data_IF_403056124305
#
_entry.id   IF_403056124305
#
_cell.length_a   1.000
_cell.length_b   1.000
_cell.length_c   1.000
_cell.angle_alpha   90.00
_cell.angle_beta   90.00
_cell.angle_gamma   90.00
#
_symmetry.space_group_name_H-M   'P 1'
#
loop_
_entity.id
_entity.type
_entity.pdbx_description
1 polymer ?
#
# COMPACT_ATOMS: atom_id res chain seq x y z
N UNK A 1 70.52 15.30 13.61
CA UNK A 1 70.59 15.69 12.14
C UNK A 1 69.62 15.83 11.69
N UNK A 2 68.46 16.84 10.94
CA UNK A 2 68.02 17.06 9.58
C UNK A 2 68.15 15.77 8.37
N UNK A 3 67.96 15.62 6.97
CA UNK A 3 66.57 16.01 7.29
C UNK A 3 65.68 15.11 6.08
N UNK A 4 64.33 15.61 5.73
CA UNK A 4 63.47 14.71 4.62
C UNK A 4 64.19 14.18 3.50
N UNK A 5 63.21 13.41 2.80
CA UNK A 5 62.56 13.87 0.99
C UNK A 5 61.89 13.24 1.05
N UNK A 6 60.58 13.85 0.83
CA UNK A 6 59.15 13.54 -0.06
C UNK A 6 58.50 12.16 -0.54
N UNK A 7 57.15 11.92 -0.79
CA UNK A 7 56.34 12.68 -1.71
C UNK A 7 54.82 12.39 -1.39
N UNK A 8 53.88 13.31 -1.82
CA UNK A 8 52.44 12.91 -1.85
C UNK A 8 51.71 12.13 -2.68
N UNK A 9 50.20 11.59 -2.19
CA UNK A 9 49.49 11.62 -3.10
C UNK A 9 48.11 11.16 -2.28
N UNK A 10 47.02 12.03 -2.00
CA UNK A 10 45.56 11.53 -2.36
C UNK A 10 44.70 10.99 -3.29
N UNK A 11 43.85 9.98 -3.10
CA UNK A 11 43.10 9.82 -3.91
C UNK A 11 41.67 9.23 -2.82
N UNK A 12 40.65 9.88 -2.18
CA UNK A 12 40.12 10.72 -2.81
C UNK A 12 38.65 9.50 -3.33
N UNK A 13 38.21 9.57 -1.89
CA UNK A 13 36.90 8.85 -1.83
C UNK A 13 35.63 9.74 -2.45
N UNK A 14 35.38 9.49 -3.77
CA UNK A 14 34.24 9.94 -4.61
C UNK A 14 32.94 9.23 -3.86
N UNK A 15 31.88 9.73 -3.34
CA UNK A 15 30.92 9.78 -3.02
C UNK A 15 29.67 9.84 -4.07
N UNK A 16 29.84 8.62 -5.17
CA UNK A 16 28.60 9.07 -6.62
C UNK A 16 27.50 9.17 -5.42
N UNK A 17 27.09 10.74 -5.16
CA UNK A 17 25.53 10.54 -4.48
C UNK A 17 24.48 10.53 -6.18
N UNK A 18 23.96 9.05 -6.13
CA UNK A 18 22.52 9.22 -7.47
C UNK A 18 21.84 10.25 -6.88
N UNK A 19 21.69 11.00 -7.99
CA UNK A 19 20.61 11.71 -8.35
C UNK A 19 19.44 11.18 -8.49
N UNK A 20 18.41 10.91 -7.59
CA UNK A 20 16.99 10.54 -7.92
C UNK A 20 16.77 11.27 -8.22
N UNK A 21 16.25 11.57 -10.14
CA UNK A 21 14.94 12.45 -10.38
C UNK A 21 13.19 11.39 -10.39
N UNK A 22 13.72 12.46 -9.34
CA UNK A 22 11.86 12.16 -8.48
C UNK A 22 10.54 12.76 -9.73
N UNK A 23 10.48 11.87 -10.61
CA UNK A 23 9.21 11.48 -11.51
C UNK A 23 8.28 11.62 -10.44
N UNK A 24 7.29 12.82 -10.43
CA UNK A 24 5.90 12.55 -8.88
C UNK A 24 4.94 11.60 -10.22
N UNK A 25 5.07 10.52 -9.69
CA UNK A 25 3.74 9.21 -10.07
C UNK A 25 2.60 10.03 -9.05
N UNK A 26 1.43 10.27 -9.42
CA UNK A 26 -0.08 10.68 -8.96
C UNK A 26 0.23 9.59 -7.88
N UNK A 27 0.14 9.46 -6.76
CA UNK A 27 0.06 9.22 -5.16
C UNK A 27 -0.75 7.38 -5.47
N UNK A 28 -0.67 6.24 -6.01
CA UNK A 28 -1.20 5.18 -6.36
C UNK A 28 -0.80 4.39 -5.09
N UNK A 29 -2.49 3.88 -4.65
CA UNK A 29 -2.15 3.17 -3.54
C UNK A 29 -1.14 1.99 -3.92
N UNK A 30 0.24 1.78 -2.88
CA UNK A 30 0.85 0.69 -2.76
C UNK A 30 0.47 -0.22 -2.09
N UNK A 31 0.98 -1.49 -2.00
CA UNK A 31 0.88 -2.64 -1.17
C UNK A 31 2.08 -2.78 -0.76
N UNK A 32 1.86 -2.92 1.00
CA UNK A 32 2.79 -3.66 1.48
C UNK A 32 2.92 -5.09 1.90
N UNK A 33 3.03 -5.64 1.47
CA UNK A 33 3.02 -7.28 1.97
C UNK A 33 3.77 -7.54 3.28
N UNK A 34 3.13 -8.70 4.01
CA UNK A 34 3.46 -8.89 5.98
C UNK A 34 3.64 -9.95 5.59
N UNK A 35 5.05 -10.46 5.71
CA UNK A 35 5.11 -11.68 6.14
C UNK A 35 5.04 -12.46 7.23
N UNK A 36 4.03 -13.17 7.71
CA UNK A 36 3.40 -13.75 8.85
C UNK A 36 4.79 -14.63 9.46
N UNK A 37 5.66 -14.60 9.22
CA UNK A 37 7.45 -14.96 10.03
C UNK A 37 6.57 -16.28 10.83
N UNK A 38 7.88 -16.50 11.27
CA UNK A 38 7.27 -17.84 12.54
C UNK A 38 6.31 -18.05 13.15
N UNK A 39 4.92 -17.60 13.07
CA UNK A 39 3.94 -17.81 13.78
C UNK A 39 2.74 -18.94 12.79
N UNK A 40 3.50 -18.65 11.23
CA UNK A 40 3.05 -19.53 10.64
C UNK A 40 3.52 -20.84 10.24
N UNK A 41 2.75 -22.00 11.01
CA UNK A 41 3.62 -23.08 11.14
C UNK A 41 2.59 -23.99 9.93
N UNK A 42 1.51 -23.85 9.89
CA UNK A 42 0.34 -24.63 8.90
C UNK A 42 1.10 -24.83 7.27
N UNK A 43 1.84 -25.42 6.99
CA UNK A 43 1.95 -25.72 5.45
C UNK A 43 0.65 -25.65 4.00
N UNK A 44 0.89 -24.45 3.45
CA UNK A 44 -0.51 -24.39 2.40
C UNK A 44 -0.33 -25.50 1.01
N UNK A 45 0.57 -26.39 1.39
CA UNK A 45 0.72 -27.36 0.74
C UNK A 45 0.29 -28.79 1.07
N UNK A 46 -0.13 -28.80 2.71
CA UNK A 46 -0.95 -29.42 3.73
C UNK A 46 -2.51 -29.62 3.62
N UNK A 47 -2.78 -28.23 2.76
CA UNK A 47 -4.09 -27.78 2.36
C UNK A 47 -4.55 -28.07 1.16
N UNK A 48 -3.67 -27.51 -0.08
CA UNK A 48 -3.78 -27.26 -1.74
C UNK A 48 -3.09 -27.96 -2.12
N UNK A 49 -3.50 -28.36 -2.98
CA UNK A 49 -2.54 -28.96 -4.38
C UNK A 49 -2.25 -27.76 -5.27
N UNK A 50 -0.57 -27.52 -5.46
CA UNK A 50 -0.44 -26.35 -5.96
C UNK A 50 -0.65 -24.48 -5.68
N UNK A 51 -0.72 -24.78 -4.11
CA UNK A 51 -1.01 -23.63 -3.82
C UNK A 51 -0.39 -22.35 -4.37
N UNK A 52 -0.93 -21.21 -3.94
CA UNK A 52 -0.30 -19.68 -4.55
C UNK A 52 0.89 -19.64 -3.47
N UNK A 53 2.31 -19.76 -3.99
CA UNK A 53 3.46 -19.51 -3.53
C UNK A 53 4.39 -18.20 -3.67
N UNK A 54 5.32 -17.60 -2.98
CA UNK A 54 6.04 -16.77 -3.63
C UNK A 54 5.59 -15.30 -2.93
N UNK A 55 5.96 -14.14 -3.83
CA UNK A 55 5.48 -13.10 -4.58
C UNK A 55 4.38 -13.24 -5.18
N UNK A 56 3.06 -13.08 -5.03
CA UNK A 56 1.83 -13.36 -5.83
C UNK A 56 0.77 -11.73 -5.85
N UNK A 57 0.16 -11.87 -6.86
CA UNK A 57 -1.02 -10.71 -6.99
C UNK A 57 -2.26 -11.56 -7.12
N UNK A 58 -3.10 -11.38 -5.77
CA UNK A 58 -4.37 -11.97 -5.32
C UNK A 58 -5.89 -11.26 -4.98
N UNK A 59 -6.64 -11.00 -5.95
CA UNK A 59 -7.46 -9.69 -5.46
C UNK A 59 -7.43 -8.86 -6.16
N UNK A 60 -6.37 -8.60 -6.96
CA UNK A 60 -5.67 -7.27 -7.34
C UNK A 60 -4.31 -6.62 -6.05
N UNK A 61 -4.12 -7.35 -5.37
CA UNK A 61 -3.43 -6.86 -4.11
C UNK A 61 -1.93 -7.69 -3.88
N UNK A 62 -0.72 -7.26 -3.31
CA UNK A 62 0.06 -7.98 -3.78
C UNK A 62 0.61 -8.56 -2.30
N UNK A 63 0.79 -9.85 -2.06
CA UNK A 63 0.91 -10.70 -0.78
C UNK A 63 2.07 -11.36 -1.21
N UNK A 64 2.66 -11.89 -0.08
CA UNK A 64 4.17 -12.39 0.42
C UNK A 64 3.72 -14.13 0.45
N UNK A 65 3.69 -14.79 -0.27
CA UNK A 65 3.62 -15.90 0.27
C UNK A 65 4.81 -17.18 0.33
N UNK A 66 5.86 -16.86 0.37
CA UNK A 66 7.08 -17.42 -0.03
C UNK A 66 7.73 -18.63 1.05
N UNK A 67 6.89 -18.25 2.65
CA UNK A 67 6.85 -18.73 3.52
C UNK A 67 6.32 -20.00 3.47
N UNK A 68 4.75 -20.25 2.64
CA UNK A 68 3.85 -21.45 1.81
C UNK A 68 3.11 -21.73 3.21
N UNK A 69 3.56 -20.82 4.39
CA UNK A 69 2.71 -21.27 5.62
C UNK A 69 1.60 -20.75 5.89
N UNK A 70 0.43 -21.30 6.80
CA UNK A 70 -0.42 -20.07 7.44
C UNK A 70 -0.57 -20.13 8.55
N UNK A 71 -0.66 -19.21 9.40
CA UNK A 71 -0.99 -19.42 10.94
C UNK A 71 -2.49 -20.24 10.94
N UNK A 72 -2.87 -20.93 11.77
CA UNK A 72 -4.02 -21.66 12.37
C UNK A 72 -4.66 -21.17 13.92
N UNK A 73 -5.36 -20.52 14.41
CA UNK A 73 -5.73 -20.29 15.02
C UNK A 73 -6.93 -21.41 15.73
N UNK A 74 -6.70 -22.19 16.50
CA UNK A 74 -8.28 -22.72 17.34
C UNK A 74 -8.59 -21.51 18.34
N UNK A 75 -9.56 -22.43 18.95
CA UNK A 75 -10.38 -21.80 19.84
C UNK A 75 -9.76 -21.00 21.14
N UNK A 76 -9.84 -19.54 21.27
CA UNK A 76 -9.52 -18.79 22.11
C UNK A 76 -7.87 -18.63 21.73
N UNK A 77 -7.75 -18.99 20.99
CA UNK A 77 -6.28 -18.31 20.30
C UNK A 77 -5.96 -17.05 19.31
N UNK A 78 -4.76 -16.32 20.00
CA UNK A 78 -5.07 -15.07 18.89
C UNK A 78 -3.00 -15.15 18.35
N UNK A 79 -3.20 -14.02 17.38
CA UNK A 79 -1.98 -13.60 16.67
C UNK A 79 -2.33 -12.02 16.53
N UNK A 80 -1.31 -11.75 16.88
CA UNK A 80 -0.24 -9.71 16.29
C UNK A 80 0.54 -9.64 15.89
N UNK A 81 0.38 -9.17 14.51
CA UNK A 81 1.32 -8.84 13.34
C UNK A 81 1.91 -6.97 14.19
N UNK A 82 2.91 -6.56 14.05
CA UNK A 82 3.35 -5.40 14.69
C UNK A 82 4.12 -4.84 12.90
N UNK A 83 3.49 -3.56 13.12
CA UNK A 83 4.14 -3.17 11.86
C UNK A 83 4.25 -1.07 11.75
N UNK A 84 4.15 -0.60 11.00
CA UNK A 84 4.25 0.99 10.75
C UNK A 84 3.75 1.00 9.39
N UNK A 85 2.73 1.28 9.03
CA UNK A 85 1.96 1.64 7.65
C UNK A 85 1.50 2.94 7.84
N UNK A 86 2.46 4.07 7.55
CA UNK A 86 1.54 5.26 7.57
C UNK A 86 0.18 5.48 6.41
N UNK A 87 -0.01 6.05 6.58
CA UNK A 87 -1.65 6.87 5.40
C UNK A 87 -2.51 5.42 4.72
N UNK A 88 -2.32 4.27 5.52
CA UNK A 88 -3.61 2.86 5.43
C UNK A 88 -4.59 3.41 5.10
N UNK A 89 -4.74 2.94 3.96
CA UNK A 89 -6.24 3.26 3.39
C UNK A 89 -6.76 1.49 2.74
N UNK A 90 -6.24 0.63 3.26
CA UNK A 90 -6.90 -1.01 3.32
C UNK A 90 -5.62 -1.42 4.17
N UNK A 91 -6.69 -2.75 4.64
CA UNK A 91 -6.02 -3.99 5.05
C UNK A 91 -6.60 -5.25 4.37
N UNK A 92 -5.50 -5.83 3.72
CA UNK A 92 -6.36 -7.09 3.29
C UNK A 92 -5.51 -8.56 3.39
N UNK A 93 -6.70 -9.32 4.13
CA UNK A 93 -6.56 -10.76 4.59
C UNK A 93 -6.82 -11.40 4.05
N UNK A 94 -5.79 -13.00 3.59
CA UNK A 94 -6.04 -13.74 2.90
C UNK A 94 -6.46 -15.16 3.97
N UNK A 95 -8.19 -15.13 4.34
CA UNK A 95 -8.87 -15.47 5.33
C UNK A 95 -9.75 -16.67 5.12
N UNK A 96 -9.74 -18.08 5.49
CA UNK A 96 -10.56 -19.11 5.63
C UNK A 96 -10.70 -19.93 6.76
N UNK A 97 -11.76 -20.34 7.51
CA UNK A 97 -12.11 -21.09 8.42
C UNK A 97 -11.95 -22.64 8.21
N UNK A 98 -11.88 -23.42 9.09
CA UNK A 98 -11.71 -24.65 8.83
C UNK A 98 -12.44 -25.51 9.95
N UNK A 99 -12.99 -27.01 9.28
CA UNK A 99 -14.08 -27.39 10.50
C UNK A 99 -15.44 -26.64 10.64
N UNK A 100 -16.33 -25.72 9.16
CA UNK A 100 -16.75 -24.98 9.39
C UNK A 100 -18.31 -25.80 9.16
N UNK A 101 -18.94 -26.01 9.67
CA UNK A 101 -20.49 -26.50 9.03
C UNK A 101 -21.44 -25.98 9.13
N UNK A 102 -22.75 -26.19 8.65
CA UNK A 102 -23.96 -25.17 8.17
C UNK A 102 -24.20 -24.70 10.17
N UNK A 103 -23.98 -25.44 10.74
CA UNK A 103 -24.48 -25.10 12.42
C UNK A 103 -23.75 -23.41 12.51
N UNK A 104 -22.84 -23.38 12.24
CA UNK A 104 -21.97 -22.02 12.16
C UNK A 104 -22.49 -20.79 11.42
N UNK A 105 -23.40 -20.90 10.25
CA UNK A 105 -24.09 -19.76 9.32
C UNK A 105 -24.36 -18.71 10.33
N UNK A 106 -23.72 -17.71 10.20
CA UNK A 106 -24.47 -16.35 10.29
C UNK A 106 -23.51 -16.23 11.96
N UNK A 107 -22.91 -17.10 11.93
CA UNK A 107 -22.41 -17.23 13.56
C UNK A 107 -21.01 -15.86 14.07
N UNK A 108 -20.63 -15.40 14.32
CA UNK A 108 -19.23 -14.48 14.99
C UNK A 108 -18.40 -15.94 15.64
N UNK A 109 -17.23 -15.91 15.14
CA UNK A 109 -16.22 -16.27 15.60
C UNK A 109 -15.16 -15.91 15.95
N UNK A 110 -15.02 -14.62 15.48
CA UNK A 110 -13.66 -14.08 15.86
C UNK A 110 -13.89 -12.49 15.70
N UNK A 111 -12.50 -12.05 15.80
CA UNK A 111 -12.26 -10.72 15.15
C UNK A 111 -11.24 -10.45 14.26
N UNK A 112 -10.82 -9.46 13.20
CA UNK A 112 -9.93 -9.11 13.26
C UNK A 112 -9.57 -7.54 13.45
N UNK A 113 -8.39 -6.85 15.03
CA UNK A 113 -8.70 -5.41 15.41
C UNK A 113 -7.10 -4.74 14.61
N UNK A 114 -7.37 -3.53 14.07
CA UNK A 114 -6.24 -2.49 13.64
C UNK A 114 -6.19 -2.00 14.55
N UNK A 115 -4.96 -1.76 15.28
CA UNK A 115 -4.38 -0.54 16.27
C UNK A 115 -3.58 0.78 15.51
N UNK A 116 -4.09 1.81 15.77
CA UNK A 116 -3.60 3.15 15.45
C UNK A 116 -2.46 3.87 16.12
N UNK A 117 -1.22 4.72 15.29
CA UNK A 117 -0.44 5.52 16.30
C UNK A 117 -1.33 6.15 17.03
N UNK A 118 -2.43 6.43 17.12
CA UNK A 118 -2.90 7.39 18.01
C UNK A 118 -3.64 7.16 18.90
N UNK A 119 -3.45 5.57 19.33
CA UNK A 119 -4.35 4.62 20.53
C UNK A 119 -5.66 4.44 20.24
N UNK A 120 -6.34 4.97 19.05
CA UNK A 120 -7.34 4.30 18.41
C UNK A 120 -7.73 2.92 17.70
N UNK A 121 -8.62 1.88 17.78
CA UNK A 121 -8.95 0.98 17.40
C UNK A 121 -9.93 0.79 15.97
N UNK A 122 -10.09 -0.13 15.28
CA UNK A 122 -10.88 -0.43 14.71
C UNK A 122 -11.14 -2.11 14.64
N UNK A 123 -12.23 -2.31 14.45
CA UNK A 123 -12.25 -3.96 14.92
C UNK A 123 -13.25 -4.44 13.64
N UNK A 124 -13.52 -5.80 13.48
CA UNK A 124 -14.44 -6.28 12.24
C UNK A 124 -14.43 -7.63 12.54
N UNK A 125 -15.46 -7.83 13.04
CA UNK A 125 -15.76 -9.45 12.98
C UNK A 125 -16.41 -10.24 12.03
N UNK A 126 -15.26 -11.69 12.79
CA UNK A 126 -15.68 -13.03 11.61
C UNK A 126 -17.07 -13.58 12.01
N UNK A 127 -17.44 -13.55 10.63
CA UNK A 127 -18.64 -14.31 10.80
C UNK A 127 -18.63 -15.45 10.04
N UNK A 128 -18.78 -16.88 10.12
CA UNK A 128 -19.31 -17.87 9.15
C UNK A 128 -20.23 -17.34 8.53
N UNK A 129 -20.24 -17.66 7.03
CA UNK A 129 -21.18 -17.17 5.94
C UNK A 129 -21.85 -16.17 5.60
N UNK A 130 -20.94 -15.15 6.48
CA UNK A 130 -20.62 -13.50 6.11
C UNK A 130 -19.29 -13.27 5.49
N UNK A 131 -18.24 -13.16 6.37
CA UNK A 131 -16.96 -12.56 5.73
C UNK A 131 -15.98 -13.50 5.71
N UNK A 132 -16.36 -14.90 6.50
CA UNK A 132 -15.55 -16.19 6.97
C UNK A 132 -16.62 -17.74 5.86
N UNK A 133 -15.40 -18.41 5.31
CA UNK A 133 -16.27 -19.65 5.28
C UNK A 133 -15.18 -20.73 4.98
N UNK A 134 -15.23 -22.18 4.86
CA UNK A 134 -14.56 -22.94 4.94
C UNK A 134 -13.50 -22.60 3.57
N UNK A 135 -12.61 -23.43 3.83
CA UNK A 135 -12.01 -23.39 2.94
C UNK A 135 -11.64 -24.46 1.69
N UNK A 136 -12.33 -25.50 2.28
CA UNK A 136 -12.73 -26.65 1.49
C UNK A 136 -14.52 -26.43 1.13
N UNK A 137 -14.91 -25.71 -0.07
CA UNK A 137 -16.00 -25.64 -0.54
C UNK A 137 -16.95 -26.68 -0.45
N UNK A 138 -15.57 -27.57 -1.43
CA UNK A 138 -16.63 -28.77 -1.85
C UNK A 138 -16.35 -30.14 -1.28
N UNK A 139 -16.59 -29.33 0.47
CA UNK A 139 -16.55 -30.82 1.21
C UNK A 139 -18.32 -30.95 1.47
N UNK A 140 -18.75 -32.22 1.89
CA UNK A 140 -19.93 -31.96 2.39
C UNK A 140 -20.56 -31.41 3.72
N UNK A 141 -21.68 -30.42 3.89
CA UNK A 141 -21.99 -30.05 5.29
C UNK A 141 -21.12 -29.05 6.05
N UNK A 142 -20.41 -28.44 5.07
CA UNK A 142 -19.38 -27.16 5.60
C UNK A 142 -20.14 -25.93 5.05
N UNK A 143 -20.00 -25.49 5.87
CA UNK A 143 -20.58 -23.41 5.11
C UNK A 143 -19.39 -22.60 4.12
N UNK A 144 -19.92 -22.83 2.51
CA UNK A 144 -19.03 -22.43 1.54
C UNK A 144 -19.68 -20.75 1.30
N UNK A 145 -20.46 -20.58 2.03
CA UNK A 145 -21.14 -19.01 1.59
C UNK A 145 -20.16 -18.11 2.21
N UNK A 146 -20.06 -16.68 1.31
CA UNK A 146 -19.36 -15.86 1.66
C UNK A 146 -20.73 -14.57 1.13
N UNK A 147 -20.89 -13.97 1.85
CA UNK A 147 -22.62 -12.99 1.64
C UNK A 147 -21.85 -11.66 1.88
N UNK A 148 -20.87 -11.35 2.68
CA UNK A 148 -19.95 -9.72 2.77
C UNK A 148 -19.63 -9.19 1.73
N UNK A 149 -19.63 -7.89 1.25
CA UNK A 149 -18.99 -7.71 -0.11
C UNK A 149 -17.64 -6.98 0.18
N UNK A 150 -17.21 -6.90 1.37
CA UNK A 150 -15.79 -6.70 2.09
C UNK A 150 -15.31 -8.33 1.73
N UNK A 151 -15.87 -9.20 1.26
CA UNK A 151 -14.97 -10.34 1.15
C UNK A 151 -14.96 -11.35 -0.13
N UNK A 152 -13.96 -11.72 -0.64
CA UNK A 152 -14.40 -12.31 -1.58
C UNK A 152 -13.32 -13.09 -1.99
N UNK A 153 -14.11 -14.39 -2.98
CA UNK A 153 -12.78 -15.37 -3.40
C UNK A 153 -11.90 -14.80 -4.29
N UNK A 154 -10.86 -14.78 -3.97
CA UNK A 154 -9.39 -14.53 -5.11
C UNK A 154 -8.38 -15.36 -5.39
N UNK A 155 -8.83 -17.05 -4.95
CA UNK A 155 -8.11 -17.83 -5.43
C UNK A 155 -8.99 -18.97 -5.28
N UNK A 156 -8.82 -20.27 -6.59
CA UNK A 156 -9.41 -21.43 -6.42
C UNK A 156 -8.40 -22.33 -6.91
N UNK A 157 -8.66 -23.63 -6.92
CA UNK A 157 -8.06 -24.67 -7.25
C UNK A 157 -8.63 -25.72 -6.34
N UNK A 158 -7.64 -27.09 -6.35
CA UNK A 158 -7.35 -28.41 -5.51
C UNK A 158 -7.38 -28.73 -4.13
N UNK A 159 -8.40 -28.89 -3.10
CA UNK A 159 -7.66 -29.37 -1.64
C UNK A 159 -6.83 -30.59 -1.85
N UNK A 160 -6.22 -30.38 -0.65
CA UNK A 160 -5.65 -32.42 -0.57
C UNK A 160 -6.27 -33.49 -1.21
N UNK A 161 -7.55 -33.60 -0.84
CA UNK A 161 -8.40 -34.80 -0.90
C UNK A 161 -9.46 -34.65 -1.96
N UNK A 162 -8.79 -34.14 -3.06
CA UNK A 162 -9.17 -33.42 -4.38
C UNK A 162 -10.98 -33.00 -4.12
N UNK A 163 -10.99 -32.10 -3.35
CA UNK A 163 -12.09 -31.39 -3.12
C UNK A 163 -11.94 -30.20 -3.71
N UNK A 164 -12.91 -29.04 -4.28
CA UNK A 164 -12.70 -27.57 -4.36
C UNK A 164 -12.18 -26.97 -3.25
N UNK A 165 -11.00 -26.33 -3.18
CA UNK A 165 -10.31 -25.27 -2.44
C UNK A 165 -10.31 -24.29 -2.69
N UNK A 166 -10.53 -23.18 -1.70
CA UNK A 166 -10.66 -21.55 -2.11
C UNK A 166 -9.51 -20.94 -1.24
N UNK A 167 -8.92 -19.92 -1.66
CA UNK A 167 -8.56 -19.16 -0.94
C UNK A 167 -9.40 -17.83 -0.83
N UNK A 168 -10.21 -16.88 0.01
CA UNK A 168 -11.05 -15.89 0.32
C UNK A 168 -10.01 -14.34 1.07
N UNK A 169 -10.63 -13.26 0.42
CA UNK A 169 -9.78 -12.64 0.95
C UNK A 169 -10.77 -11.11 1.52
N UNK A 170 -10.60 -10.91 3.16
CA UNK A 170 -11.10 -9.94 3.66
C UNK A 170 -10.71 -8.60 3.70
N UNK A 171 -11.76 -7.65 3.10
CA UNK A 171 -10.95 -6.34 2.78
C UNK A 171 -11.65 -5.56 3.98
N UNK A 172 -10.69 -4.31 4.78
CA UNK A 172 -11.06 -3.54 6.03
C UNK A 172 -10.72 -2.50 4.85
N UNK A 173 -11.56 -1.22 4.85
CA UNK A 173 -11.08 -0.31 4.19
C UNK A 173 -10.31 0.63 5.72
N UNK A 174 -9.86 1.92 5.14
CA UNK A 174 -9.23 1.99 6.34
C UNK A 174 -9.21 4.06 5.60
N UNK A 175 -9.73 5.05 6.57
CA UNK A 175 -9.56 6.33 5.87
C UNK A 175 -8.29 6.82 5.56
N UNK A 176 -6.90 6.30 5.31
CA UNK A 176 -5.20 7.05 5.07
C UNK A 176 -5.08 7.77 5.70
N UNK A 177 -5.78 8.93 6.74
CA UNK A 177 -4.87 9.08 7.32
C UNK A 177 -4.18 8.71 8.69
N UNK A 178 -4.24 7.58 9.04
CA UNK A 178 -3.61 7.46 10.59
C UNK A 178 -2.64 5.96 10.11
N UNK A 179 -1.92 6.09 10.68
CA UNK A 179 -0.58 4.92 10.84
C UNK A 179 -0.82 3.56 11.62
N UNK A 180 -1.53 2.54 10.74
CA UNK A 180 -1.44 0.87 11.56
C UNK A 180 -0.49 1.11 12.02
N UNK A 181 -0.28 0.52 13.46
CA UNK A 181 0.77 0.39 14.30
C UNK A 181 0.69 -1.40 14.40
N UNK A 182 -0.38 -2.05 15.09
CA UNK A 182 -0.87 -3.89 14.67
C UNK A 182 -2.03 -3.94 13.99
N UNK A 183 -1.78 -5.12 13.44
CA UNK A 183 -3.08 -6.29 13.36
C UNK A 183 -3.12 -7.08 14.29
N UNK A 184 -4.23 -7.34 15.32
CA UNK A 184 -4.52 -8.60 15.74
C UNK A 184 -5.89 -9.64 14.77
N UNK A 185 -5.20 -11.00 15.03
CA UNK A 185 -6.95 -11.88 14.66
C UNK A 185 -7.05 -12.85 15.75
N UNK A 186 -8.28 -12.73 16.15
CA UNK A 186 -8.26 -13.48 17.21
C UNK A 186 -9.93 -14.45 16.97
N UNK A 187 -9.32 -15.74 17.25
CA UNK A 187 -10.25 -17.17 17.23
C UNK A 187 -11.40 -16.74 18.67
N UNK A 188 -12.57 -15.85 18.96
CA UNK A 188 -13.06 -16.22 19.98
C UNK A 188 -14.26 -17.12 20.08
N UNK A 189 -14.21 -17.94 19.04
CA UNK A 189 -15.38 -19.09 19.17
C UNK A 189 -14.82 -19.99 20.49
N UNK A 190 -15.85 -20.50 21.43
CA UNK A 190 -15.39 -21.39 22.17
C UNK A 190 -15.86 -22.98 22.49
N UNK A 191 -16.56 -23.64 21.32
CA UNK A 191 -16.87 -24.66 20.77
C UNK A 191 -16.58 -25.33 20.11
N UNK A 192 -16.50 -26.30 19.98
CA UNK A 192 -16.48 -27.25 18.69
C UNK A 192 -15.09 -27.21 18.10
N UNK A 193 -14.32 -27.73 17.02
CA UNK A 193 -13.59 -28.01 16.03
C UNK A 193 -13.06 -27.21 15.07
N UNK A 194 -13.57 -25.64 14.99
CA UNK A 194 -13.55 -24.55 14.51
C UNK A 194 -11.74 -24.22 14.61
N UNK A 195 -11.29 -23.41 13.24
CA UNK A 195 -10.17 -23.05 13.07
C UNK A 195 -10.27 -21.77 12.35
N UNK A 196 -9.34 -20.64 12.14
CA UNK A 196 -9.27 -19.94 11.24
C UNK A 196 -7.82 -19.91 10.75
N UNK A 197 -7.99 -19.95 9.33
CA UNK A 197 -6.58 -19.93 8.74
C UNK A 197 -6.37 -18.48 8.15
N UNK A 198 -5.59 -17.85 8.07
CA UNK A 198 -4.41 -17.08 7.43
C UNK A 198 -3.30 -17.32 6.89
N UNK A 199 -3.62 -16.87 5.75
CA UNK A 199 -2.67 -17.24 5.01
C UNK A 199 -1.34 -15.80 4.52
N UNK A 200 -1.94 -14.89 4.41
CA UNK A 200 -1.60 -13.81 3.84
C UNK A 200 -1.95 -12.47 4.27
N UNK A 201 -1.17 -11.18 4.35
CA UNK A 201 -1.44 -9.53 4.75
C UNK A 201 -1.13 -8.98 3.85
N UNK A 202 -1.62 -8.04 3.71
CA UNK A 202 -1.44 -7.02 2.78
C UNK A 202 -1.59 -5.71 2.89
N UNK A 203 -1.01 -4.53 3.27
CA UNK A 203 -1.87 -3.41 3.74
C UNK A 203 -1.34 -2.00 2.46
N UNK A 204 -3.02 -1.63 2.13
CA UNK A 204 -1.97 -0.66 0.76
C UNK A 204 -1.81 0.76 1.32
N UNK A 205 -1.15 1.40 1.05
CA UNK A 205 -0.38 2.80 1.83
C UNK A 205 -0.67 3.99 0.60
N UNK A 206 -0.69 4.94 1.08
CA UNK A 206 -0.44 5.78 -0.17
C UNK A 206 1.09 6.82 0.48
N UNK A 207 2.10 6.63 -0.51
CA UNK A 207 3.06 7.38 -0.11
C UNK A 207 3.01 9.27 -0.45
N UNK A 208 3.25 9.48 1.03
CA UNK A 208 3.46 11.19 1.47
C UNK A 208 2.97 11.95 0.20
N UNK A 209 2.76 12.53 -0.06
CA UNK A 209 2.55 13.39 -1.39
C UNK A 209 3.76 14.57 -0.77
N UNK A 210 4.21 14.44 -1.73
CA UNK A 210 6.03 15.40 -1.77
C UNK A 210 5.32 16.63 -0.98
N UNK A 211 6.12 17.46 -0.37
CA UNK A 211 5.93 18.34 -0.29
C UNK A 211 6.16 19.82 -1.06
N UNK A 212 5.11 20.51 -1.67
CA UNK A 212 5.64 21.52 -2.67
C UNK A 212 6.88 22.00 -2.78
N UNK A 213 7.80 21.49 -3.48
CA UNK A 213 9.07 22.04 -3.13
C UNK A 213 9.27 23.47 -3.60
N UNK A 214 9.10 24.18 -2.55
CA UNK A 214 9.59 26.14 -2.53
C UNK A 214 10.19 26.35 -3.92
N UNK A 215 9.72 27.15 -5.06
CA UNK A 215 10.42 26.86 -6.20
C UNK A 215 10.25 26.04 -7.44
N UNK A 216 9.78 24.98 -7.33
CA UNK A 216 9.30 24.46 -8.74
C UNK A 216 8.70 25.08 -9.65
N UNK A 217 8.15 26.47 -9.94
CA UNK A 217 8.10 27.09 -11.08
C UNK A 217 9.71 27.76 -11.65
N UNK A 218 10.31 27.40 -10.93
CA UNK A 218 11.81 28.36 -11.22
C UNK A 218 12.66 27.36 -12.17
N UNK A 219 12.66 27.66 -13.77
CA UNK A 219 13.64 27.03 -14.55
C UNK A 219 14.80 27.02 -14.39
N UNK A 220 15.43 27.82 -13.73
CA UNK A 220 16.95 28.00 -13.33
C UNK A 220 17.32 27.90 -11.96
N UNK A 221 18.36 27.03 -11.89
CA UNK A 221 19.16 26.99 -10.54
C UNK A 221 19.36 28.54 -9.94
N UNK A 222 18.96 28.45 -8.55
CA UNK A 222 19.08 29.98 -8.05
C UNK A 222 18.19 30.50 -7.45
N UNK A 223 18.01 30.03 -5.36
CA UNK A 223 17.45 30.46 -4.91
C UNK A 223 16.20 31.90 -4.82
N UNK A 224 16.07 32.28 -5.83
CA UNK A 224 15.58 34.17 -5.95
C UNK A 224 14.29 33.74 -6.74
N UNK A 225 13.38 33.12 -6.88
CA UNK A 225 12.22 33.86 -7.59
C UNK A 225 11.34 34.70 -7.42
N UNK A 226 12.14 35.37 -6.40
CA UNK A 226 11.35 36.85 -5.86
C UNK A 226 12.23 37.88 -5.97
N UNK A 227 13.26 37.81 -6.92
CA UNK A 227 14.06 39.03 -6.66
C UNK A 227 13.56 39.76 -7.94
N UNK A 228 13.58 41.28 -8.35
CA UNK A 228 13.01 41.75 -9.28
C UNK A 228 13.65 41.38 -10.57
N UNK A 229 15.08 40.73 -10.24
CA UNK A 229 15.46 40.48 -11.43
C UNK A 229 15.68 39.25 -12.46
N UNK A 230 14.64 38.28 -11.45
CA UNK A 230 14.60 37.25 -11.55
C UNK A 230 12.98 37.22 -12.45
N UNK A 231 12.37 38.24 -12.25
CA UNK A 231 10.97 38.51 -12.53
C UNK A 231 11.30 39.31 -14.01
N UNK A 232 12.00 40.27 -14.12
CA UNK A 232 12.44 41.00 -14.95
C UNK A 232 12.73 39.91 -16.25
N UNK A 233 13.85 38.81 -15.95
CA UNK A 233 14.40 38.14 -16.80
C UNK A 233 13.26 36.99 -17.76
N UNK A 234 12.29 37.15 -16.96
CA UNK A 234 11.38 35.63 -16.79
C UNK A 234 9.89 36.00 -17.92
N UNK A 235 10.01 37.59 -18.25
CA UNK A 235 9.28 38.26 -18.99
C UNK A 235 9.44 37.82 -19.86
N UNK A 236 8.08 37.60 -21.52
CA UNK A 236 8.09 37.24 -22.49
C UNK A 236 8.43 38.34 -23.30
N UNK A 237 8.97 39.32 -23.01
CA UNK A 237 9.72 39.96 -23.76
C UNK A 237 11.18 39.99 -23.86
N UNK A 238 11.76 38.80 -23.50
CA UNK A 238 13.15 37.97 -23.03
C UNK A 238 12.67 36.68 -23.50
N UNK A 239 11.87 36.26 -23.72
CA UNK A 239 11.63 34.82 -23.98
C UNK A 239 12.38 34.63 -25.61
N UNK A 240 13.07 33.59 -26.10
CA UNK A 240 12.81 32.96 -27.46
C UNK A 240 11.61 33.06 -28.28
N UNK A 241 11.19 33.80 -28.98
CA UNK A 241 10.22 33.60 -29.90
C UNK A 241 10.01 32.28 -30.12
N UNK A 242 8.54 31.47 -30.39
CA UNK A 242 8.26 30.09 -30.67
C UNK A 242 8.45 29.84 -31.93
N UNK A 243 9.56 28.89 -31.94
CA UNK A 243 9.55 28.55 -33.43
C UNK A 243 8.21 27.81 -34.30
N UNK A 244 6.76 28.23 -34.67
CA UNK A 244 6.04 28.05 -35.09
C UNK A 244 5.82 28.14 -36.40
N UNK A 245 6.02 27.54 -36.88
CA UNK A 245 5.66 27.32 -38.66
C UNK A 245 4.51 28.14 -38.71
N UNK A 246 3.62 29.19 -39.48
CA UNK A 246 2.58 29.20 -39.62
C UNK A 246 1.63 28.49 -40.71
N UNK A 247 0.69 28.80 -39.76
CA UNK A 247 -0.58 29.52 -41.14
C UNK A 247 -2.15 30.14 -40.01
N UNK A 248 -2.84 31.15 -40.63
CA UNK A 248 -3.75 31.69 -39.85
C UNK A 248 -4.74 31.81 -39.63
N UNK A 249 -5.48 32.40 -38.63
CA UNK A 249 -6.35 33.04 -38.83
C UNK A 249 -6.49 34.44 -37.95
N UNK A 250 -6.93 35.79 -38.31
CA UNK A 250 -6.93 37.24 -38.09
C UNK A 250 -8.34 37.29 -37.09
N UNK A 251 -7.66 38.00 -35.71
CA UNK A 251 -8.24 39.42 -35.62
C UNK A 251 -7.77 40.26 -35.30
N UNK A 252 -7.43 41.37 -35.12
CA UNK A 252 -6.51 42.35 -33.71
C UNK A 252 -7.13 42.28 -32.61
N UNK A 253 -5.81 43.15 -31.33
CA UNK A 253 -6.50 43.62 -30.44
C UNK A 253 -6.10 45.24 -30.34
N UNK A 254 -7.19 45.79 -30.11
CA UNK A 254 -7.13 47.60 -30.01
C UNK A 254 -6.56 48.02 -28.57
N UNK A 255 -4.82 48.12 -29.56
CA UNK A 255 -4.53 49.51 -28.30
C UNK A 255 -5.06 50.72 -27.76
N UNK A 256 -4.78 50.90 -26.45
CA UNK A 256 -5.07 52.13 -26.41
C UNK A 256 -3.66 52.65 -25.01
N UNK A 257 -2.70 52.87 -25.41
CA UNK A 257 -1.51 53.87 -24.59
C UNK A 257 -2.55 55.41 -23.94
N UNK A 258 -1.83 55.21 -22.77
CA UNK A 258 -1.24 56.31 -22.38
C UNK A 258 -1.11 56.92 -21.24
N UNK A 259 0.47 56.69 -20.77
CA UNK A 259 1.94 57.77 -20.95
C UNK A 259 1.57 58.37 -19.67
N UNK A 260 2.89 58.22 -19.05
CA UNK A 260 3.43 59.37 -18.04
C UNK A 260 3.14 60.39 -16.90
N UNK A 261 3.51 60.08 -15.58
CA UNK A 261 3.31 61.02 -14.60
C UNK A 261 3.90 62.29 -14.40
N UNK A 262 3.62 63.13 -13.95
CA UNK A 262 4.66 64.38 -13.23
C UNK A 262 4.12 65.07 -12.09
N UNK A 263 4.63 64.69 -11.02
CA UNK A 263 4.38 65.42 -9.57
C UNK A 263 4.91 67.06 -9.61
N UNK A 264 4.54 68.29 -9.60
CA UNK A 264 5.16 69.40 -8.71
C UNK A 264 4.05 70.69 -8.21
N UNK A 265 3.98 70.56 -6.82
CA UNK A 265 3.75 71.98 -6.18
C UNK A 265 2.72 72.13 -5.78
#
# INVERSE_FOLDING_TARGET
MNAAIFTKSAKGLILASGLIAASSIMGYAQDAPVALGAQATVPLSGMYILAPSGITTLGGHTFDLTAGNAIQLVNGQSVSLSGSWANATGAYLLLNSANTYLWYDQTVVGNVTLTFSDGTSQSTDLTVGGNLREWRTGAGFTDNIISDPAAANVWTGTAIDGSEGVIDMLTIGLDGTKTVTGISLNDTNTWGALAIVFSGLTVSITDPTPAPVPGSDCTRPGNSCNTPAAENSQADKWQPLPTVLSTPSVTLPSDKHTNSGHHTH
#
